data_IF_957492723213
#
_entry.id   IF_957492723213
#
_cell.length_a   1.000
_cell.length_b   1.000
_cell.length_c   1.000
_cell.angle_alpha   90.00
_cell.angle_beta   90.00
_cell.angle_gamma   90.00
#
_symmetry.space_group_name_H-M   'P 1'
#
loop_
_entity.id
_entity.type
_entity.pdbx_description
1 polymer ?
#
# COMPACT_ATOMS: atom_id res chain seq x y z
N UNK A 1 16.35 3.77 -0.98
CA UNK A 1 14.52 3.51 -0.58
C UNK A 1 14.00 4.59 -0.57
N UNK A 2 14.18 5.19 -0.30
CA UNK A 2 14.23 6.94 -0.66
C UNK A 2 13.57 7.79 -1.62
N UNK A 3 14.21 7.14 -2.85
CA UNK A 3 13.80 7.43 -4.36
C UNK A 3 12.17 6.73 -4.44
N UNK A 4 12.08 5.35 -4.20
CA UNK A 4 11.10 4.69 -4.74
C UNK A 4 9.84 5.26 -3.75
N UNK A 5 10.27 5.65 -2.35
CA UNK A 5 9.47 6.07 -1.35
C UNK A 5 8.83 7.63 -2.32
N UNK A 6 9.84 8.22 -2.59
CA UNK A 6 9.46 9.93 -2.96
C UNK A 6 8.74 10.01 -4.43
N UNK A 7 9.02 8.82 -5.51
CA UNK A 7 8.06 8.48 -6.45
C UNK A 7 7.09 8.01 -6.19
N UNK A 8 6.84 7.30 -5.56
CA UNK A 8 5.35 6.70 -5.19
C UNK A 8 4.48 7.83 -4.39
N UNK A 9 4.69 8.69 -3.65
CA UNK A 9 4.33 10.17 -3.21
C UNK A 9 3.97 10.74 -4.09
N UNK A 10 4.89 10.92 -4.96
CA UNK A 10 4.85 12.12 -5.55
C UNK A 10 3.27 11.51 -6.98
N UNK A 11 3.57 10.05 -7.06
CA UNK A 11 2.86 9.62 -8.19
C UNK A 11 0.89 9.96 -7.43
N UNK A 12 1.01 8.98 -6.45
CA UNK A 12 -0.47 8.78 -5.59
C UNK A 12 -0.42 10.25 -4.76
N UNK A 13 0.20 11.27 -4.40
CA UNK A 13 -0.35 12.89 -4.13
C UNK A 13 -0.78 13.71 -5.44
N UNK A 14 -0.51 12.99 -6.38
CA UNK A 14 -0.97 13.98 -7.66
C UNK A 14 -2.61 13.75 -7.11
N UNK A 15 -2.79 15.36 -7.73
CA UNK A 15 -4.08 15.59 -7.13
C UNK A 15 -5.12 14.80 -7.69
N UNK A 16 -5.54 14.43 -8.71
CA UNK A 16 -6.51 13.50 -8.94
C UNK A 16 -6.34 12.11 -8.55
N UNK A 17 -5.35 11.93 -7.87
CA UNK A 17 -4.84 10.28 -7.38
C UNK A 17 -5.82 10.12 -6.29
N UNK A 18 -5.06 11.11 -5.54
CA UNK A 18 -5.14 11.62 -3.73
C UNK A 18 -6.30 11.84 -3.46
N UNK A 19 -7.58 12.80 -4.35
CA UNK A 19 -8.71 13.13 -4.45
C UNK A 19 -9.48 11.11 -4.53
N UNK A 20 -9.11 10.84 -5.83
CA UNK A 20 -9.39 9.61 -6.00
C UNK A 20 -9.52 8.45 -5.16
N UNK A 21 -8.59 8.21 -4.05
CA UNK A 21 -8.17 7.80 -2.83
C UNK A 21 -9.14 8.35 -1.73
N UNK A 22 -8.73 9.35 -1.69
CA UNK A 22 -9.39 9.82 -0.43
C UNK A 22 -11.36 9.84 -0.24
N UNK A 23 -11.57 10.22 -1.74
CA UNK A 23 -12.89 9.84 -2.02
C UNK A 23 -13.35 7.92 -1.17
N UNK A 24 -12.31 7.11 -2.26
CA UNK A 24 -12.78 5.81 -1.83
C UNK A 24 -12.57 5.40 -0.30
N UNK A 25 -11.67 6.07 0.56
CA UNK A 25 -11.44 5.70 1.54
C UNK A 25 -12.50 5.90 2.86
N UNK A 26 -12.89 7.23 2.33
CA UNK A 26 -13.87 8.50 2.85
C UNK A 26 -13.28 9.53 4.02
N UNK A 27 -11.94 9.91 3.97
CA UNK A 27 -11.43 10.90 5.01
C UNK A 27 -10.15 11.60 4.03
N UNK A 28 -9.96 12.75 5.20
CA UNK A 28 -9.79 13.89 4.48
C UNK A 28 -8.65 13.91 3.40
N UNK A 29 -7.93 14.88 2.23
CA UNK A 29 -7.07 14.17 1.41
C UNK A 29 -5.88 14.47 1.80
N UNK A 30 -5.90 15.40 2.66
CA UNK A 30 -4.20 15.89 3.73
C UNK A 30 -4.24 14.92 4.53
N UNK A 31 -5.19 14.29 5.57
CA UNK A 31 -5.14 13.45 6.18
C UNK A 31 -4.52 11.73 5.53
N UNK A 32 -5.35 11.80 4.45
CA UNK A 32 -5.04 10.44 4.11
C UNK A 32 -3.21 10.37 3.12
N UNK A 33 -2.83 11.60 2.83
CA UNK A 33 -1.54 12.02 2.29
C UNK A 33 -1.16 11.71 3.58
N UNK A 34 -1.14 11.95 4.52
CA UNK A 34 0.23 11.97 5.59
C UNK A 34 0.40 10.28 5.95
N UNK A 35 -0.98 9.84 5.98
CA UNK A 35 -1.60 8.42 6.62
C UNK A 35 -0.27 7.35 5.13
N UNK A 36 -0.53 8.05 4.23
CA UNK A 36 0.32 7.23 3.16
C UNK A 36 1.49 7.47 2.76
N UNK A 37 1.98 8.75 3.51
CA UNK A 37 3.71 9.11 3.66
C UNK A 37 4.04 8.27 4.59
N UNK A 38 3.27 7.98 5.80
CA UNK A 38 3.91 7.14 6.93
C UNK A 38 3.92 5.10 6.05
N UNK A 39 2.15 5.58 5.96
CA UNK A 39 2.39 3.73 5.51
C UNK A 39 3.62 3.36 4.51
N UNK A 40 3.61 4.23 3.43
CA UNK A 40 4.56 3.60 2.18
C UNK A 40 5.96 3.18 2.95
N UNK A 41 6.97 3.68 3.79
CA UNK A 41 8.33 3.53 4.16
C UNK A 41 7.70 2.25 5.34
N UNK A 42 7.03 2.07 5.78
CA UNK A 42 6.39 0.81 6.97
C UNK A 42 6.40 -0.55 5.96
N UNK A 43 5.41 -0.18 4.67
CA UNK A 43 5.41 -1.23 4.36
C UNK A 43 6.16 -1.43 3.61
N UNK A 44 7.23 -1.12 3.13
CA UNK A 44 8.57 -1.20 2.47
C UNK A 44 9.62 -1.81 3.42
N UNK A 45 9.83 -1.59 4.92
CA UNK A 45 10.55 -2.21 6.12
C UNK A 45 9.69 -3.26 5.86
N UNK A 46 8.26 -3.89 6.55
CA UNK A 46 7.98 -5.36 6.52
C UNK A 46 8.15 -6.07 5.33
N UNK A 47 8.18 -5.42 3.76
CA UNK A 47 8.50 -6.27 2.47
C UNK A 47 10.02 -6.78 2.87
N UNK A 48 10.90 -5.68 3.09
CA UNK A 48 12.55 -6.29 3.27
C UNK A 48 12.31 -6.93 4.56
N UNK A 49 11.89 -7.18 5.64
CA UNK A 49 11.88 -7.54 6.63
C UNK A 49 11.13 -8.82 6.51
N UNK A 50 10.13 -9.26 5.81
CA UNK A 50 9.81 -10.49 5.24
C UNK A 50 11.12 -11.63 4.43
N UNK A 51 11.17 -10.58 3.09
CA UNK A 51 12.25 -11.22 2.11
C UNK A 51 13.53 -11.32 2.89
N UNK A 52 13.59 -10.91 3.97
CA UNK A 52 15.20 -11.63 4.69
C UNK A 52 15.09 -12.56 5.54
N UNK A 53 13.40 -13.20 6.03
CA UNK A 53 13.48 -14.03 6.24
C UNK A 53 13.09 -15.47 5.74
N UNK A 54 14.03 -16.89 6.30
CA UNK A 54 13.73 -18.04 5.28
C UNK A 54 12.47 -18.43 4.77
N UNK A 55 12.57 -18.77 3.29
CA UNK A 55 11.26 -18.99 2.17
C UNK A 55 10.66 -17.58 2.37
N UNK A 56 11.12 -16.25 2.82
CA UNK A 56 10.65 -14.96 2.91
C UNK A 56 10.17 -14.39 1.38
N UNK A 57 11.39 -15.16 0.54
CA UNK A 57 11.73 -14.29 -0.73
C UNK A 57 10.89 -15.08 -1.56
N UNK A 58 10.24 -16.10 -1.66
CA UNK A 58 9.40 -17.29 -2.33
C UNK A 58 7.69 -15.95 -1.74
N UNK A 59 7.37 -15.72 -0.75
CA UNK A 59 6.16 -15.60 -0.20
C UNK A 59 5.73 -14.59 -1.11
N UNK A 60 7.24 -13.66 -0.90
CA UNK A 60 7.40 -12.10 -1.42
C UNK A 60 6.83 -12.02 -3.24
N UNK A 61 7.87 -13.25 -3.74
CA UNK A 61 7.54 -13.33 -5.08
C UNK A 61 5.93 -13.78 -5.48
N UNK A 62 5.81 -14.78 -4.69
CA UNK A 62 3.70 -15.14 -4.70
C UNK A 62 3.14 -13.98 -4.63
N UNK A 63 3.11 -12.73 -4.11
CA UNK A 63 2.97 -11.82 -3.94
C UNK A 63 2.84 -10.88 -5.33
N UNK A 64 4.25 -10.80 -5.39
CA UNK A 64 4.52 -9.95 -6.33
C UNK A 64 4.04 -10.77 -7.70
N UNK A 65 3.76 -12.12 -8.14
CA UNK A 65 3.01 -12.55 -8.99
C UNK A 65 1.47 -12.91 -8.95
N UNK A 66 0.77 -12.49 -7.94
CA UNK A 66 -0.60 -11.99 -7.68
C UNK A 66 -0.58 -10.68 -8.37
N UNK A 67 0.17 -10.14 -8.18
CA UNK A 67 0.36 -8.67 -8.90
C UNK A 67 0.40 -8.34 -10.19
N UNK A 68 1.43 -9.50 -10.76
CA UNK A 68 2.20 -9.70 -12.33
C UNK A 68 1.32 -8.80 -13.34
N UNK A 69 2.03 -7.29 -13.61
CA UNK A 69 1.34 -6.59 -14.37
C UNK A 69 0.49 -5.92 -14.07
N UNK A 70 -0.08 -5.83 -13.32
CA UNK A 70 -1.14 -4.65 -13.05
C UNK A 70 -1.00 -3.87 -12.42
N UNK A 71 0.14 -3.06 -12.02
CA UNK A 71 0.18 -2.21 -11.22
C UNK A 71 -1.39 -0.65 -11.26
N UNK A 72 -1.72 -0.74 -9.74
CA UNK A 72 -3.00 -0.47 -9.64
C UNK A 72 -3.04 1.28 -9.51
N UNK A 73 -1.44 1.65 -10.22
CA UNK A 73 -1.89 3.03 -10.77
C UNK A 73 -1.84 3.20 -12.19
N UNK A 74 -1.76 1.95 -12.73
CA UNK A 74 -2.00 2.42 -14.17
C UNK A 74 -3.16 2.38 -14.72
N UNK A 75 -4.36 1.79 -13.47
CA UNK A 75 -5.72 1.71 -13.41
C UNK A 75 -6.34 1.88 -12.31
N UNK A 76 -6.21 3.24 -11.77
CA UNK A 76 -6.16 3.54 -10.41
C UNK A 76 -7.94 3.91 -9.88
N UNK A 77 -8.84 4.21 -10.83
CA UNK A 77 -9.81 4.08 -11.10
C UNK A 77 -10.69 2.95 -11.24
N UNK A 78 -10.07 2.12 -11.54
CA UNK A 78 -10.96 0.95 -11.77
C UNK A 78 -10.51 0.21 -10.82
N UNK A 79 -8.92 -0.24 -10.49
CA UNK A 79 -8.65 -0.53 -8.96
C UNK A 79 -9.55 -0.01 -7.10
N UNK A 80 -10.07 0.94 -7.29
CA UNK A 80 -10.55 1.38 -6.08
C UNK A 80 -11.94 1.14 -6.88
N UNK A 81 -12.52 1.27 -7.78
CA UNK A 81 -14.01 0.35 -8.02
C UNK A 81 -14.09 -0.65 -7.69
N UNK A 82 -13.43 -1.93 -7.26
CA UNK A 82 -13.44 -2.90 -6.92
C UNK A 82 -13.10 -4.05 -8.55
N UNK A 83 -12.00 -3.55 -8.97
CA UNK A 83 -11.41 -4.27 -10.25
C UNK A 83 -10.16 -4.39 -9.61
N UNK A 84 -9.98 -5.10 -8.34
CA UNK A 84 -9.17 -5.68 -7.69
C UNK A 84 -8.81 -6.46 -8.28
N UNK A 85 -7.23 -7.00 -8.34
CA UNK A 85 -6.50 -8.42 -8.79
C UNK A 85 -6.80 -9.57 -7.48
N UNK A 86 -7.67 -10.69 -8.08
CA UNK A 86 -8.27 -11.72 -7.06
C UNK A 86 -7.13 -12.07 -6.25
N UNK A 87 -7.41 -11.57 -5.20
CA UNK A 87 -6.18 -11.62 -3.59
C UNK A 87 -5.51 -10.40 -2.81
N UNK A 88 -6.28 -9.41 -3.35
CA UNK A 88 -5.30 -8.50 -2.95
C UNK A 88 -5.72 -7.74 -1.49
N UNK A 89 -7.02 -8.60 -1.30
CA UNK A 89 -7.46 -8.20 0.32
C UNK A 89 -6.58 -9.58 1.13
N UNK A 90 -5.74 -10.30 0.49
CA UNK A 90 -4.92 -11.22 1.73
C UNK A 90 -3.54 -10.52 1.52
N UNK A 91 -3.26 -10.11 0.77
CA UNK A 91 -1.61 -9.00 0.67
C UNK A 91 -1.44 -8.64 1.85
N UNK A 92 -2.16 -7.31 2.17
CA UNK A 92 -1.85 -6.72 3.00
C UNK A 92 -1.50 -7.76 4.84
N UNK A 93 -2.50 -8.65 4.96
CA UNK A 93 -2.27 -9.61 5.89
C UNK A 93 -1.10 -10.10 5.86
N UNK A 94 -1.00 -11.15 4.31
CA UNK A 94 0.07 -11.99 4.54
C UNK A 94 1.31 -11.34 4.93
N UNK A 95 1.69 -9.70 4.17
CA UNK A 95 3.23 -9.11 3.92
C UNK A 95 3.32 -8.28 5.55
N UNK A 96 1.81 -7.61 6.50
CA UNK A 96 2.19 -6.87 7.57
C UNK A 96 1.86 -8.16 8.58
N UNK A 97 0.95 -9.06 8.16
CA UNK A 97 0.50 -10.06 9.61
C UNK A 97 0.45 -9.20 10.99
N UNK A 98 1.64 -10.13 11.61
CA UNK A 98 1.20 -9.08 13.29
C UNK A 98 1.62 -7.41 13.46
N UNK A 99 2.32 -7.22 12.09
CA UNK A 99 2.41 -5.53 12.48
C UNK A 99 1.31 -4.43 11.56
N UNK A 100 0.27 -5.36 11.45
CA UNK A 100 -0.87 -4.45 10.63
C UNK A 100 -1.39 -3.48 11.71
N UNK A 101 -1.72 -4.05 12.89
CA UNK A 101 -2.60 -3.59 14.25
C UNK A 101 -1.34 -2.41 14.47
N UNK A 102 -0.21 -2.92 15.06
CA UNK A 102 0.67 -1.48 15.47
C UNK A 102 0.80 -0.27 14.68
N UNK A 103 0.98 -0.86 13.14
CA UNK A 103 0.79 0.11 12.00
C UNK A 103 -0.45 0.80 11.67
N UNK A 104 -1.08 0.56 11.65
CA UNK A 104 -2.59 1.01 11.68
C UNK A 104 -2.99 1.82 13.21
N UNK A 105 -2.55 1.59 14.22
CA UNK A 105 -3.07 2.28 15.26
C UNK A 105 -1.91 3.63 15.39
N UNK A 106 -0.29 3.36 14.87
CA UNK A 106 0.46 4.57 15.15
C UNK A 106 -0.15 5.31 13.58
N UNK A 107 -0.47 5.04 12.37
CA UNK A 107 -0.84 5.86 10.97
C UNK A 107 -2.31 6.44 12.03
N UNK A 108 -3.00 5.95 12.51
CA UNK A 108 -4.75 6.54 13.36
C UNK A 108 -4.13 7.64 14.18
N UNK A 109 -3.10 7.20 14.93
CA UNK A 109 -2.91 8.53 16.43
C UNK A 109 -2.39 9.55 15.57
N UNK A 110 -1.52 9.54 14.28
CA UNK A 110 -0.52 10.25 13.87
C UNK A 110 -1.68 11.58 12.63
N UNK A 111 -2.50 11.35 12.29
CA UNK A 111 -2.87 11.51 11.60
C UNK A 111 -4.82 12.06 11.56
N UNK A 112 -5.26 11.45 13.20
CA UNK A 112 -6.24 11.68 13.60
C UNK A 112 -7.59 10.74 12.95
N UNK A 113 -7.23 9.69 11.66
CA UNK A 113 -7.89 9.39 10.64
C UNK A 113 -8.53 7.98 12.00
N UNK A 114 -9.90 7.58 11.38
CA UNK A 114 -10.51 6.30 12.59
C UNK A 114 -9.44 5.26 11.73
N UNK A 115 -9.40 4.16 12.53
CA UNK A 115 -8.84 2.86 12.34
C UNK A 115 -9.46 2.45 11.03
N UNK A 116 -10.31 1.92 10.90
CA UNK A 116 -10.78 1.78 9.81
C UNK A 116 -11.05 2.03 8.54
N UNK A 117 -10.39 3.80 8.42
CA UNK A 117 -9.92 4.95 7.46
C UNK A 117 -8.51 4.12 7.01
N UNK A 118 -7.97 3.88 7.89
CA UNK A 118 -6.35 3.72 8.09
C UNK A 118 -5.95 2.08 7.18
N UNK A 119 -6.96 1.22 7.63
CA UNK A 119 -6.83 0.23 7.07
C UNK A 119 -7.31 -0.11 5.28
N UNK A 120 -8.23 0.77 4.78
CA UNK A 120 -8.40 0.82 3.74
C UNK A 120 -7.29 1.17 3.13
N UNK A 121 -6.79 2.40 3.83
CA UNK A 121 -5.70 3.09 3.21
C UNK A 121 -4.11 1.71 3.09
N UNK A 122 -4.42 1.34 3.95
CA UNK A 122 -3.32 0.15 3.81
C UNK A 122 -3.88 -0.69 3.03
N UNK A 123 -4.94 -1.00 2.77
CA UNK A 123 -5.36 -2.16 1.19
C UNK A 123 -4.89 -1.36 0.48
N UNK A 124 -5.19 -0.32 -0.12
CA UNK A 124 -4.56 0.39 -1.41
C UNK A 124 -2.73 0.57 -1.68
N UNK A 125 -2.43 1.22 -0.11
CA UNK A 125 -0.67 1.08 -0.45
C UNK A 125 -0.14 0.14 -0.89
N UNK A 126 -0.52 -0.94 0.13
CA UNK A 126 0.33 -2.10 -0.22
C UNK A 126 0.40 -2.65 -1.58
N UNK A 127 -0.87 -3.13 -2.30
CA UNK A 127 -0.85 -3.27 -3.50
C UNK A 127 0.06 -2.19 -4.28
N UNK A 128 -0.21 -0.96 -4.48
CA UNK A 128 1.00 0.39 -5.10
C UNK A 128 2.24 -0.09 -4.81
N UNK A 129 2.83 -0.53 -3.79
CA UNK A 129 3.92 -0.71 -3.29
C UNK A 129 4.49 -1.47 -3.52
N UNK A 130 3.99 -2.73 -3.64
CA UNK A 130 4.24 -4.13 -4.18
C UNK A 130 4.45 -4.56 -5.63
N UNK A 131 3.54 -3.23 -6.54
CA UNK A 131 3.65 -3.30 -7.83
C UNK A 131 4.79 -2.83 -8.79
N UNK A 132 4.78 -1.42 -8.01
CA UNK A 132 6.25 -0.91 -8.03
C UNK A 132 7.68 -1.73 -7.68
N UNK A 133 7.34 -2.11 -6.67
CA UNK A 133 8.50 -3.37 -6.57
C UNK A 133 8.76 -4.35 -7.20
N UNK A 134 7.62 -5.09 -7.30
CA UNK A 134 7.71 -5.89 -8.46
C UNK A 134 8.17 -5.82 -9.70
N UNK A 135 7.57 -4.55 -10.47
CA UNK A 135 8.08 -4.13 -11.74
C UNK A 135 9.53 -3.94 -11.53
N UNK A 136 10.39 -3.41 -10.57
CA UNK A 136 11.99 -3.27 -10.54
C UNK A 136 12.73 -4.35 -10.57
N UNK A 137 12.18 -5.44 -10.07
CA UNK A 137 12.79 -6.50 -9.69
C UNK A 137 12.53 -7.63 -11.00
N UNK A 138 11.38 -7.76 -11.19
CA UNK A 138 11.09 -8.32 -12.58
C UNK A 138 11.59 -7.65 -13.94
#
# INVERSE_FOLDING_TARGET
>A
MDSIVSELMKEVASGDNLASISQSVGGDPSAVQSALGMAMPLILGSMSNNASKSGGMDAMMGMVSQMSGANPMDNLSGFLSGSQPSGSAGLVSSLLGSQLGPIQDAIAKKTGLPPAIVGKILQIAVPIVLGKVGSMVS
#
